data_IF_173206020901
#
_entry.id   IF_173206020901
#
_cell.length_a   1.000
_cell.length_b   1.000
_cell.length_c   1.000
_cell.angle_alpha   90.00
_cell.angle_beta   90.00
_cell.angle_gamma   90.00
#
_symmetry.space_group_name_H-M   'P 1'
#
loop_
_entity.id
_entity.type
_entity.pdbx_description
1 polymer ?
#
# COMPACT_ATOMS: atom_id res chain seq x y z
N UNK A 1 6.04 -1.80 -5.62
CA UNK A 1 5.46 -3.74 -6.27
C UNK A 1 6.76 -4.01 -6.85
N UNK A 2 6.64 -4.88 -7.28
CA UNK A 2 8.00 -5.26 -8.20
C UNK A 2 7.85 -5.33 -10.10
N UNK A 3 7.12 -4.07 -10.32
CA UNK A 3 6.41 -4.41 -11.37
C UNK A 3 5.87 -3.00 -12.19
N UNK A 4 6.42 -2.88 -13.20
CA UNK A 4 5.86 -1.39 -14.25
C UNK A 4 4.72 -2.13 -14.96
N UNK A 5 3.43 -1.80 -14.75
CA UNK A 5 2.16 -2.14 -15.56
C UNK A 5 2.72 -3.51 -16.14
N UNK A 6 2.42 -4.37 -16.62
CA UNK A 6 2.95 -5.40 -17.09
C UNK A 6 4.67 -6.06 -17.55
N UNK A 7 5.55 -5.59 -16.69
CA UNK A 7 6.87 -5.77 -16.79
C UNK A 7 7.57 -5.94 -15.82
N UNK A 8 8.87 -6.68 -15.57
CA UNK A 8 9.75 -6.82 -14.44
C UNK A 8 9.98 -4.91 -14.44
N UNK A 9 10.48 -4.99 -12.92
CA UNK A 9 11.09 -3.60 -12.70
C UNK A 9 12.51 -2.93 -13.27
N UNK A 10 13.21 -4.47 -13.31
CA UNK A 10 14.30 -4.50 -14.09
C UNK A 10 14.57 -4.17 -15.50
N UNK A 11 13.54 -4.14 -16.35
CA UNK A 11 12.70 -3.81 -17.72
C UNK A 11 13.16 -2.30 -18.07
N UNK A 12 12.45 -1.22 -16.80
CA UNK A 12 12.57 -0.10 -16.76
C UNK A 12 13.68 0.49 -16.06
N UNK A 13 14.27 0.01 -14.76
CA UNK A 13 15.45 0.85 -14.00
C UNK A 13 16.49 -0.47 -14.22
N UNK A 14 17.46 0.29 -13.60
CA UNK A 14 19.15 -0.68 -13.10
C UNK A 14 18.44 -1.29 -12.04
N UNK A 15 18.85 -2.97 -12.59
CA UNK A 15 18.75 -4.08 -11.27
C UNK A 15 18.91 -3.58 -10.02
N UNK A 16 20.19 -2.83 -10.02
CA UNK A 16 20.92 -2.51 -8.41
C UNK A 16 20.37 -1.21 -8.00
N UNK A 17 19.40 -0.53 -8.36
CA UNK A 17 18.87 1.20 -7.98
C UNK A 17 18.64 1.07 -7.22
N UNK A 18 18.94 2.04 -6.14
CA UNK A 18 18.29 1.13 -4.47
C UNK A 18 17.77 2.93 -4.09
N UNK A 19 16.21 3.16 -4.25
CA UNK A 19 15.36 4.31 -4.06
C UNK A 19 15.88 4.93 -3.00
N UNK A 20 16.17 4.38 -1.62
CA UNK A 20 16.13 5.07 -0.50
C UNK A 20 17.22 5.64 -0.63
N UNK A 21 18.58 5.23 -1.28
CA UNK A 21 20.11 5.84 -1.57
C UNK A 21 19.79 7.08 -2.25
N UNK A 22 18.89 6.96 -3.04
CA UNK A 22 18.73 8.44 -4.01
C UNK A 22 18.04 9.28 -2.87
N UNK A 23 17.18 8.82 -2.33
CA UNK A 23 16.46 9.61 -1.17
C UNK A 23 17.94 10.45 -0.26
N UNK A 24 18.31 9.52 0.14
CA UNK A 24 19.76 9.89 0.72
C UNK A 24 20.83 10.68 0.32
N UNK A 25 20.75 10.93 -0.68
CA UNK A 25 21.84 11.58 -1.91
C UNK A 25 21.43 12.96 -1.82
N UNK A 26 19.93 13.03 -1.56
CA UNK A 26 19.42 14.73 -1.42
C UNK A 26 19.18 15.10 -0.24
N UNK A 27 19.98 14.41 0.45
CA UNK A 27 19.79 15.01 2.02
C UNK A 27 18.63 14.58 2.93
N UNK A 28 17.72 13.55 2.16
CA UNK A 28 16.46 12.94 3.05
C UNK A 28 16.65 11.87 3.95
N UNK A 29 16.41 12.03 4.92
CA UNK A 29 16.26 10.81 6.09
C UNK A 29 15.75 9.25 5.53
N UNK A 30 16.17 8.46 5.21
CA UNK A 30 15.43 7.40 4.72
C UNK A 30 14.82 6.24 5.43
N UNK A 31 13.95 5.60 5.74
CA UNK A 31 13.96 4.50 6.37
C UNK A 31 13.05 3.14 5.41
N UNK A 32 13.60 1.90 5.44
CA UNK A 32 13.37 0.86 3.81
C UNK A 32 12.98 -0.47 5.19
N UNK A 33 11.44 -1.27 4.36
CA UNK A 33 11.19 -1.95 5.08
C UNK A 33 10.22 -3.09 3.97
N UNK A 34 10.00 -4.00 5.10
CA UNK A 34 8.82 -4.92 3.91
C UNK A 34 7.57 -4.33 4.30
N UNK A 35 6.63 -4.61 3.32
CA UNK A 35 5.74 -3.64 3.14
C UNK A 35 4.48 -4.40 3.24
N UNK A 36 4.60 -5.60 3.64
CA UNK A 36 4.04 -6.96 3.80
C UNK A 36 4.12 -7.40 5.30
N UNK A 37 4.93 -6.53 6.12
CA UNK A 37 4.95 -6.72 7.76
C UNK A 37 4.21 -5.64 7.97
N UNK A 38 2.79 -5.49 8.74
CA UNK A 38 2.64 -4.33 9.19
C UNK A 38 2.55 -4.08 10.69
N UNK A 39 3.18 -4.80 11.15
CA UNK A 39 4.24 -4.19 12.58
C UNK A 39 5.73 -2.66 11.70
N UNK A 40 6.21 -3.70 10.88
CA UNK A 40 7.24 -2.82 9.97
C UNK A 40 6.76 -1.66 9.55
N UNK A 41 5.86 -2.13 9.13
CA UNK A 41 5.33 -0.39 8.24
C UNK A 41 5.03 0.51 9.24
N UNK A 42 4.04 -0.05 10.54
CA UNK A 42 4.17 1.02 11.60
C UNK A 42 4.98 1.54 12.35
N UNK A 43 6.34 0.52 12.74
CA UNK A 43 7.34 1.21 13.61
C UNK A 43 8.26 2.03 13.09
N UNK A 44 8.50 2.15 11.75
CA UNK A 44 9.45 2.61 11.04
C UNK A 44 8.26 3.92 10.52
N UNK A 45 7.18 3.51 10.25
CA UNK A 45 6.37 4.95 10.06
C UNK A 45 6.50 5.96 11.52
N UNK A 46 6.15 5.33 12.32
CA UNK A 46 6.52 6.05 13.94
C UNK A 46 7.84 6.84 13.75
N UNK A 47 8.73 6.48 13.69
CA UNK A 47 10.13 6.65 13.54
C UNK A 47 10.38 7.97 12.43
N UNK A 48 9.84 7.56 11.19
CA UNK A 48 9.99 9.09 10.42
C UNK A 48 9.20 9.86 10.91
N UNK A 49 8.13 9.84 11.29
CA UNK A 49 7.29 10.77 12.01
C UNK A 49 8.12 11.80 13.30
N UNK A 50 8.41 11.04 14.54
CA UNK A 50 9.31 10.93 15.68
C UNK A 50 10.56 12.42 14.34
N UNK A 51 10.99 11.23 13.86
CA UNK A 51 12.22 12.04 13.31
C UNK A 51 11.97 13.86 12.29
N UNK A 52 10.58 13.72 11.70
CA UNK A 52 10.11 15.04 11.27
C UNK A 52 9.98 15.94 12.11
N UNK A 53 9.17 15.21 13.18
CA UNK A 53 9.03 16.23 14.40
C UNK A 53 10.09 16.85 15.21
N UNK A 54 11.02 16.33 15.22
CA UNK A 54 12.39 16.66 15.75
C UNK A 54 13.42 17.29 15.23
N UNK A 55 13.41 17.28 13.86
CA UNK A 55 14.53 18.04 13.13
C UNK A 55 13.72 18.82 12.19
N UNK A 56 12.78 19.10 12.35
CA UNK A 56 11.76 20.05 11.12
C UNK A 56 12.33 19.84 9.50
N UNK A 57 12.49 18.68 9.44
CA UNK A 57 13.31 17.72 8.21
C UNK A 57 12.01 16.64 7.25
N UNK A 58 12.47 16.13 6.08
CA UNK A 58 11.28 15.41 5.47
C UNK A 58 12.20 13.91 6.18
N UNK A 59 10.92 13.36 5.79
CA UNK A 59 11.68 11.49 5.89
C UNK A 59 11.07 11.06 4.65
N UNK A 60 11.88 10.31 3.93
CA UNK A 60 11.69 9.10 2.84
C UNK A 60 10.95 7.52 3.51
N UNK A 61 9.83 6.87 3.16
CA UNK A 61 9.88 5.68 3.42
C UNK A 61 9.55 4.66 1.97
N UNK A 62 10.52 3.84 1.99
CA UNK A 62 10.27 2.67 1.36
C UNK A 62 10.12 1.57 1.39
N UNK A 63 8.68 1.17 0.96
CA UNK A 63 8.05 -0.49 1.49
C UNK A 63 7.97 -1.14 0.27
N UNK A 64 8.78 -2.46 0.37
CA UNK A 64 8.90 -3.53 -0.75
C UNK A 64 7.35 -4.66 -0.65
N UNK A 65 6.51 -4.10 -2.02
CA UNK A 65 5.26 -4.93 -1.71
C UNK A 65 5.01 -5.89 -3.06
N UNK A 66 3.91 -6.58 -2.96
CA UNK A 66 3.29 -7.40 -4.17
C UNK A 66 2.48 -6.56 -4.65
N UNK A 67 2.00 -6.58 -6.16
CA UNK A 67 0.29 -6.57 -6.79
C UNK A 67 -0.03 -8.07 -7.11
N UNK A 68 -1.23 -8.37 -6.72
CA UNK A 68 -1.83 -9.46 -6.84
C UNK A 68 -2.64 -9.33 -8.17
N UNK A 69 -3.48 -8.23 -8.52
CA UNK A 69 -4.06 -8.44 -9.64
C UNK A 69 -3.29 -7.44 -10.75
N UNK A 70 -4.19 -7.52 -11.83
CA UNK A 70 -3.59 -6.68 -12.81
C UNK A 70 -3.28 -5.21 -12.28
N UNK A 71 -2.44 -4.11 -13.51
CA UNK A 71 -2.41 -3.04 -13.43
C UNK A 71 -3.73 -2.03 -13.35
N UNK A 72 -4.66 -2.60 -14.16
CA UNK A 72 -5.42 -1.37 -14.23
C UNK A 72 -7.07 -1.86 -14.57
N UNK A 73 -6.85 -3.54 -13.70
CA UNK A 73 -8.59 -3.80 -13.56
C UNK A 73 -8.68 -5.04 -12.24
N UNK A 74 -9.99 -6.02 -12.19
CA UNK A 74 -9.82 -6.43 -10.83
C UNK A 74 -9.46 -8.11 -11.63
N UNK A 75 -8.69 -8.33 -12.98
CA UNK A 75 -8.39 -9.92 -13.48
C UNK A 75 -6.94 -10.00 -12.85
N UNK A 76 -7.14 -11.05 -13.09
CA UNK A 76 -5.46 -12.29 -12.57
C UNK A 76 -4.52 -11.97 -13.99
N UNK A 77 -3.17 -11.87 -13.72
CA UNK A 77 -2.48 -11.82 -15.05
C UNK A 77 -1.46 -12.63 -15.29
N UNK A 78 -1.27 -13.79 -14.14
CA UNK A 78 -0.47 -14.58 -13.78
C UNK A 78 0.51 -15.24 -14.93
N UNK A 79 -0.73 -15.26 -16.16
CA UNK A 79 -0.33 -16.25 -16.99
C UNK A 79 -0.07 -15.47 -18.35
N UNK A 80 0.29 -14.03 -17.79
CA UNK A 80 0.42 -13.22 -19.25
C UNK A 80 2.21 -13.51 -19.09
N UNK A 81 3.25 -14.17 -18.71
CA UNK A 81 4.35 -14.49 -18.83
C UNK A 81 4.89 -13.57 -18.52
N UNK A 82 4.84 -12.77 -17.20
CA UNK A 82 6.34 -11.58 -17.43
C UNK A 82 6.47 -11.75 -15.98
N UNK A 83 5.55 -12.63 -15.20
CA UNK A 83 5.72 -13.19 -13.79
C UNK A 83 6.53 -14.30 -13.24
N UNK A 84 7.03 -14.85 -12.55
CA UNK A 84 7.80 -16.33 -12.51
C UNK A 84 6.66 -17.16 -11.99
N UNK A 85 6.75 -18.28 -12.23
CA UNK A 85 6.39 -19.57 -11.85
C UNK A 85 6.03 -19.78 -10.28
N UNK A 86 4.46 -19.76 -9.64
CA UNK A 86 4.62 -19.78 -8.39
C UNK A 86 4.77 -18.23 -7.76
N UNK A 87 5.16 -17.50 -8.18
CA UNK A 87 5.90 -16.58 -7.84
C UNK A 87 4.24 -15.76 -6.90
N UNK A 88 2.90 -15.57 -7.58
CA UNK A 88 1.60 -15.24 -6.91
C UNK A 88 1.45 -16.01 -5.92
N UNK A 89 1.46 -17.31 -5.64
CA UNK A 89 0.72 -17.95 -4.90
C UNK A 89 1.92 -17.69 -3.41
N UNK A 90 3.01 -18.03 -3.98
CA UNK A 90 4.12 -17.30 -2.66
C UNK A 90 3.60 -15.95 -1.90
N UNK A 91 3.65 -15.06 -2.58
CA UNK A 91 3.25 -14.20 -2.29
C UNK A 91 1.97 -13.92 -1.63
N UNK A 92 0.89 -14.78 -2.14
CA UNK A 92 -0.23 -15.22 -1.39
C UNK A 92 -0.28 -15.62 -0.22
N UNK A 93 0.49 -16.52 -0.02
CA UNK A 93 0.99 -17.15 1.41
C UNK A 93 1.04 -15.90 2.68
N UNK A 94 2.28 -15.19 1.53
CA UNK A 94 2.76 -13.86 2.76
C UNK A 94 1.57 -12.81 2.67
N UNK A 95 0.26 -13.11 2.75
CA UNK A 95 -0.46 -11.38 2.70
C UNK A 95 -1.10 -10.92 4.15
N UNK A 96 -0.50 -9.69 4.09
CA UNK A 96 0.02 -9.19 5.34
C UNK A 96 -1.24 -9.24 6.14
N UNK A 97 -2.80 -9.08 5.92
CA UNK A 97 -4.04 -9.10 6.48
C UNK A 97 -4.11 -10.49 7.01
N UNK A 98 -4.03 -11.71 6.18
CA UNK A 98 -3.87 -13.51 7.06
C UNK A 98 -3.30 -13.44 8.25
N UNK A 99 -1.60 -12.57 7.43
CA UNK A 99 -0.73 -12.90 8.65
C UNK A 99 -0.53 -12.39 9.92
N UNK A 100 -1.19 -10.99 9.83
CA UNK A 100 -1.69 -10.22 11.16
C UNK A 100 -3.23 -10.86 11.98
N UNK A 101 -3.56 -11.39 11.14
CA UNK A 101 -4.93 -11.47 11.81
C UNK A 101 -4.77 -12.78 12.68
N UNK A 102 -3.81 -14.04 12.15
CA UNK A 102 -3.28 -14.72 12.81
C UNK A 102 -2.32 -14.73 14.07
N UNK A 103 -1.44 -13.74 13.98
CA UNK A 103 -0.54 -13.36 14.95
C UNK A 103 -1.16 -12.39 16.12
N UNK A 104 -2.35 -11.85 16.00
CA UNK A 104 -3.33 -11.20 17.21
C UNK A 104 -3.97 -12.17 18.04
N UNK A 105 -4.64 -13.62 16.82
CA UNK A 105 -5.40 -14.23 17.57
C UNK A 105 -4.75 -15.18 18.56
N UNK A 106 -3.26 -15.87 17.88
CA UNK A 106 -2.35 -16.23 18.84
C UNK A 106 -2.22 -15.65 19.70
N UNK A 107 -1.61 -14.29 20.03
CA UNK A 107 -1.17 -13.39 21.20
C UNK A 107 -2.21 -13.47 22.21
N UNK A 108 -3.90 -13.49 21.76
CA UNK A 108 -5.04 -13.33 22.14
C UNK A 108 -5.49 -11.62 22.39
N UNK A 109 -4.91 -10.95 21.17
CA UNK A 109 -5.19 -9.71 21.82
C UNK A 109 -6.56 -9.65 21.43
N UNK A 110 -7.04 -10.65 20.46
CA UNK A 110 -8.68 -10.41 19.77
C UNK A 110 -8.92 -12.13 18.97
N UNK A 111 -10.57 -12.61 19.68
CA UNK A 111 -11.05 -13.84 19.26
C UNK A 111 -11.70 -13.25 17.72
N UNK A 112 -11.88 -14.47 17.29
CA UNK A 112 -12.42 -14.64 15.85
C UNK A 112 -13.61 -14.08 15.81
N UNK A 113 -14.69 -13.59 16.81
CA UNK A 113 -15.87 -13.27 16.87
C UNK A 113 -15.69 -11.49 16.58
N UNK A 114 -14.63 -10.72 17.29
CA UNK A 114 -14.07 -9.19 17.29
C UNK A 114 -13.57 -9.31 15.62
N UNK A 115 -12.73 -10.07 14.61
CA UNK A 115 -12.54 -9.87 13.52
C UNK A 115 -13.86 -9.68 13.07
N UNK A 116 -14.63 -10.65 12.83
CA UNK A 116 -16.10 -10.67 12.28
C UNK A 116 -16.81 -9.36 12.31
N UNK A 117 -16.54 -8.47 13.54
CA UNK A 117 -17.16 -7.70 13.61
C UNK A 117 -16.68 -6.38 13.34
N UNK A 118 -15.41 -6.67 13.00
CA UNK A 118 -14.74 -5.94 12.52
C UNK A 118 -15.23 -5.87 10.61
N UNK A 119 -14.90 -6.91 9.97
CA UNK A 119 -15.40 -7.16 8.66
C UNK A 119 -16.83 -6.68 8.27
N UNK A 120 -17.46 -6.78 9.12
CA UNK A 120 -18.56 -6.66 8.70
C UNK A 120 -18.88 -4.86 8.84
N UNK A 121 -18.62 -4.56 9.99
CA UNK A 121 -18.34 -3.11 10.15
C UNK A 121 -17.75 -2.16 8.87
N UNK A 122 -16.35 -2.84 8.71
CA UNK A 122 -15.65 -2.37 7.11
C UNK A 122 -16.59 -2.73 5.55
N UNK A 123 -17.57 -3.67 5.82
CA UNK A 123 -18.31 -4.12 4.63
C UNK A 123 -19.44 -2.71 4.58
N UNK A 124 -19.92 -2.83 5.72
CA UNK A 124 -20.91 -1.37 5.85
C UNK A 124 -20.37 -0.16 5.43
N UNK A 125 -19.62 0.23 5.96
CA UNK A 125 -18.81 1.79 5.63
C UNK A 125 -18.52 1.45 3.70
N UNK A 126 -18.07 0.35 3.16
CA UNK A 126 -18.02 0.35 1.82
C UNK A 126 -19.31 0.71 0.99
N UNK A 127 -20.10 -0.72 1.81
CA UNK A 127 -21.97 0.00 0.75
C UNK A 127 -22.16 1.58 1.09
N UNK A 128 -22.19 1.95 2.33
CA UNK A 128 -22.31 3.31 2.52
C UNK A 128 -21.76 4.05 1.09
N UNK A 129 -20.35 4.10 1.15
CA UNK A 129 -19.87 5.19 0.06
C UNK A 129 -19.83 4.85 -0.84
N UNK A 130 -20.31 3.80 -1.27
CA UNK A 130 -20.90 3.23 -3.00
C UNK A 130 -22.02 3.63 -3.21
N UNK A 131 -23.30 4.03 -2.09
CA UNK A 131 -24.71 4.58 -2.29
C UNK A 131 -24.45 5.89 -2.37
N UNK A 132 -23.29 6.36 -1.28
CA UNK A 132 -23.27 8.36 -1.45
C UNK A 132 -22.43 8.81 -3.06
N UNK A 133 -21.33 7.92 -3.92
CA UNK A 133 -20.97 8.22 -4.81
C UNK A 133 -22.22 8.20 -5.81
N UNK A 134 -22.94 6.93 -5.43
CA UNK A 134 -24.01 6.71 -6.45
C UNK A 134 -25.10 7.75 -6.74
N UNK A 135 -25.41 8.40 -5.52
CA UNK A 135 -26.47 9.45 -5.47
C UNK A 135 -26.17 10.55 -4.95
N UNK A 136 -24.66 11.02 -5.59
CA UNK A 136 -23.98 12.34 -5.52
C UNK A 136 -24.11 13.18 -7.08
N UNK A 137 -24.43 14.48 -7.02
CA UNK A 137 -24.68 14.71 -8.07
C UNK A 137 -23.65 14.69 -8.72
N UNK A 138 -23.28 15.09 -10.30
CA UNK A 138 -22.16 15.65 -10.96
C UNK A 138 -21.57 17.04 -10.51
N UNK A 139 -20.41 17.03 -10.50
CA UNK A 139 -19.59 18.38 -10.37
C UNK A 139 -20.09 19.58 -11.54
N UNK A 140 -20.52 20.58 -11.01
CA UNK A 140 -21.14 21.63 -11.95
C UNK A 140 -19.87 22.34 -12.80
N UNK A 141 -19.56 22.78 -13.79
CA UNK A 141 -18.96 22.88 -14.76
C UNK A 141 -17.95 24.21 -14.22
N UNK A 142 -18.61 24.89 -13.37
CA UNK A 142 -18.00 26.32 -13.03
C UNK A 142 -16.40 25.45 -12.02
N UNK A 143 -16.57 24.54 -11.25
CA UNK A 143 -16.10 24.22 -10.71
C UNK A 143 -14.16 23.41 -10.70
N UNK A 144 -14.08 23.32 -12.89
CA UNK A 144 -13.11 23.24 -13.55
C UNK A 144 -12.10 23.73 -12.48
N UNK A 145 -12.54 25.12 -12.69
CA UNK A 145 -11.01 25.69 -13.01
C UNK A 145 -10.83 26.57 -11.07
N UNK A 146 -11.89 25.85 -9.98
CA UNK A 146 -11.18 26.41 -8.40
C UNK A 146 -10.30 24.96 -8.04
N UNK A 147 -10.12 25.10 -7.27
CA UNK A 147 -8.70 24.50 -6.32
C UNK A 147 -7.97 23.86 -7.06
N UNK A 148 -7.59 24.94 -8.35
CA UNK A 148 -6.32 24.21 -8.96
C UNK A 148 -5.16 24.54 -8.64
N UNK A 149 -5.24 25.95 -8.29
CA UNK A 149 -3.81 26.57 -6.95
C UNK A 149 -4.37 27.26 -5.75
N UNK A 150 -3.50 27.12 -4.72
CA UNK A 150 -3.67 27.71 -3.76
C UNK A 150 -4.13 29.17 -3.85
N UNK A 151 -4.96 29.42 -3.34
CA UNK A 151 -6.18 30.61 -2.85
C UNK A 151 -5.22 31.31 -1.51
#
# INVERSE_FOLDING_TARGET
NFFSVYSKLEVRQAKNRDISKLAENHGVKSYKGNGNDINQVYDLSDKAIKYIKKNNSPAFLEFETYRWLEHCGPNWDDDLGYREDNELEKWMKNCPIKSYESKIIQKGFVNKNDLNFYKEKINIEIEEAFLYAKNSPFPKINVLNQHVYKD
#
